data_IF_863835715015
#
_entry.id   IF_863835715015
#
_cell.length_a   1.000
_cell.length_b   1.000
_cell.length_c   1.000
_cell.angle_alpha   90.00
_cell.angle_beta   90.00
_cell.angle_gamma   90.00
#
_symmetry.space_group_name_H-M   'P 1'
#
loop_
_entity.id
_entity.type
_entity.pdbx_description
1 polymer ?
#
# COMPACT_ATOMS: atom_id res chain seq x y z
N UNK A 1 -14.94 14.83 -12.40
CA UNK A 1 -14.65 13.55 -11.35
C UNK A 1 -16.54 13.69 -10.56
N UNK A 2 -16.68 14.25 -10.18
CA UNK A 2 -18.28 14.30 -9.76
C UNK A 2 -19.53 14.59 -10.21
N UNK A 3 -19.46 14.87 -11.61
CA UNK A 3 -20.07 14.80 -12.79
C UNK A 3 -20.66 14.00 -12.87
N UNK A 4 -20.02 12.84 -13.18
CA UNK A 4 -20.29 11.59 -13.75
C UNK A 4 -20.63 10.41 -12.38
N UNK A 5 -20.81 10.41 -11.24
CA UNK A 5 -20.98 9.69 -10.09
C UNK A 5 -19.41 8.90 -9.76
N UNK A 6 -18.21 9.49 -10.58
CA UNK A 6 -17.05 8.56 -10.66
C UNK A 6 -16.71 9.48 -9.20
N UNK A 7 -15.79 8.66 -8.36
CA UNK A 7 -15.30 9.40 -7.06
C UNK A 7 -14.08 8.78 -7.43
N UNK A 8 -13.17 9.16 -7.90
CA UNK A 8 -11.47 9.16 -7.79
C UNK A 8 -10.85 9.47 -6.39
N UNK A 9 -11.30 8.84 -5.68
CA UNK A 9 -11.05 8.79 -3.86
C UNK A 9 -10.00 8.28 -3.93
N UNK A 10 -8.51 9.18 -3.90
CA UNK A 10 -7.46 8.55 -2.63
C UNK A 10 -8.06 8.17 -1.54
N UNK A 11 -8.59 6.99 -1.45
CA UNK A 11 -8.71 6.63 0.30
C UNK A 11 -7.80 5.86 0.22
N UNK A 12 -6.80 7.16 1.39
CA UNK A 12 -6.16 6.20 2.50
C UNK A 12 -7.16 5.56 3.67
N UNK A 13 -8.56 5.29 3.71
CA UNK A 13 -9.77 4.34 4.26
C UNK A 13 -9.12 2.99 3.95
N UNK A 14 -9.43 2.23 4.90
CA UNK A 14 -9.97 1.27 5.39
C UNK A 14 -10.72 0.44 4.05
N UNK A 15 -11.17 -0.60 4.05
CA UNK A 15 -11.86 -1.01 2.59
C UNK A 15 -13.17 -1.21 3.80
N UNK A 16 -13.48 -1.41 4.89
CA UNK A 16 -14.61 -1.22 5.79
C UNK A 16 -15.12 -0.20 5.86
N UNK A 17 -14.49 0.73 5.12
CA UNK A 17 -15.18 2.30 5.37
C UNK A 17 -15.65 2.40 3.92
N UNK A 18 -15.57 2.16 3.34
CA UNK A 18 -15.83 2.43 1.53
C UNK A 18 -17.51 1.26 1.95
N UNK A 19 -17.28 0.13 2.09
CA UNK A 19 -18.20 -0.80 2.03
C UNK A 19 -19.34 -0.86 3.42
N UNK A 20 -18.81 0.35 3.80
CA UNK A 20 -20.61 0.57 5.14
C UNK A 20 -22.07 1.27 4.02
N UNK A 21 -22.76 0.75 4.09
CA UNK A 21 -24.38 0.66 3.39
C UNK A 21 -24.44 1.87 2.75
N UNK A 22 -24.54 3.09 3.16
CA UNK A 22 -25.00 4.03 2.99
C UNK A 22 -23.80 4.80 2.08
N UNK A 23 -22.65 4.39 1.59
CA UNK A 23 -21.60 4.79 1.14
C UNK A 23 -21.48 3.86 -0.32
N UNK A 24 -21.66 2.56 -0.13
CA UNK A 24 -20.95 1.26 -0.80
C UNK A 24 -21.98 1.13 -2.00
N UNK A 25 -23.82 1.99 -1.57
CA UNK A 25 -24.98 1.69 -2.24
C UNK A 25 -24.87 2.99 -3.69
N UNK A 26 -23.63 3.75 -3.39
CA UNK A 26 -23.88 5.04 -4.27
C UNK A 26 -22.13 4.97 -4.95
N UNK A 27 -21.26 4.07 -4.71
CA UNK A 27 -19.99 3.45 -5.25
C UNK A 27 -20.04 3.05 -6.28
N UNK A 28 -19.38 3.06 -7.59
CA UNK A 28 -19.02 2.09 -8.80
C UNK A 28 -17.19 1.89 -8.47
N UNK A 29 -17.14 0.90 -8.47
CA UNK A 29 -15.89 -0.15 -7.91
C UNK A 29 -15.46 -0.28 -9.76
N UNK A 30 -14.67 0.19 -10.10
CA UNK A 30 -13.84 -0.45 -11.58
C UNK A 30 -12.55 -0.81 -11.25
N UNK A 31 -11.66 -0.76 -10.54
CA UNK A 31 -10.02 -0.68 -9.96
C UNK A 31 -9.98 -1.20 -8.74
N UNK A 32 -8.44 -1.62 -8.56
CA UNK A 32 -8.15 -1.52 -7.27
C UNK A 32 -6.52 -1.22 -7.37
N UNK A 33 -5.73 -1.10 -6.02
CA UNK A 33 -4.61 -1.37 -6.40
C UNK A 33 -4.10 -2.10 -5.23
N UNK A 34 -3.78 -3.26 -5.66
CA UNK A 34 -3.20 -4.34 -4.94
C UNK A 34 -1.77 -4.30 -3.92
N UNK A 35 -2.42 -3.81 -2.29
CA UNK A 35 -1.23 -3.38 -1.77
C UNK A 35 -0.81 -3.91 -0.68
N UNK A 36 0.04 -5.17 -0.56
CA UNK A 36 1.37 -5.19 -1.66
C UNK A 36 0.66 -6.02 -2.56
N UNK A 37 1.43 -5.97 -3.52
CA UNK A 37 1.35 -6.48 -5.25
C UNK A 37 0.53 -8.25 -5.07
N UNK A 38 -0.80 -8.23 -5.56
CA UNK A 38 -1.40 -10.09 -5.55
C UNK A 38 -2.42 -9.88 -4.03
N UNK A 39 -2.15 -9.11 -3.22
CA UNK A 39 -2.69 -9.14 -2.25
C UNK A 39 -4.10 -8.40 -2.17
N UNK A 40 -4.96 -8.55 -2.55
CA UNK A 40 -6.11 -7.96 -2.54
C UNK A 40 -7.49 -8.56 -1.62
N UNK A 41 -8.71 -7.62 -1.08
CA UNK A 41 -9.33 -7.96 -0.15
C UNK A 41 -10.59 -8.81 -0.81
N UNK A 42 -10.61 -9.97 -0.30
CA UNK A 42 -11.71 -10.90 -1.08
C UNK A 42 -13.06 -10.60 -1.59
N UNK A 43 -13.81 -9.36 -1.13
CA UNK A 43 -14.59 -8.64 -1.72
C UNK A 43 -14.65 -7.82 -2.96
N UNK A 44 -13.42 -7.77 -3.27
CA UNK A 44 -13.04 -7.26 -4.47
C UNK A 44 -12.01 -7.38 -5.62
N UNK A 45 -12.21 -9.43 -5.27
CA UNK A 45 -11.56 -10.09 -5.90
C UNK A 45 -11.64 -10.08 -7.60
N UNK A 46 -13.11 -9.73 -8.40
CA UNK A 46 -13.08 -9.58 -9.33
C UNK A 46 -12.90 -8.27 -10.08
N UNK A 47 -12.29 -7.23 -9.10
CA UNK A 47 -11.82 -5.90 -9.87
C UNK A 47 -10.27 -5.70 -10.33
N UNK A 48 -9.89 -5.21 -11.19
CA UNK A 48 -8.98 -5.65 -11.64
C UNK A 48 -7.75 -4.36 -11.13
N UNK A 49 -6.46 -5.37 -11.17
CA UNK A 49 -5.15 -4.27 -10.32
C UNK A 49 -4.88 -3.13 -11.22
N UNK A 50 -4.17 -1.52 -10.77
CA UNK A 50 -4.57 -0.29 -11.36
C UNK A 50 -2.98 -0.90 -12.26
N UNK A 51 -1.92 -1.91 -12.18
CA UNK A 51 -0.88 -2.21 -12.98
C UNK A 51 -1.49 -3.02 -14.28
N UNK A 52 -2.78 -3.33 -14.84
CA UNK A 52 -2.82 -3.67 -15.98
C UNK A 52 -3.44 -2.72 -16.91
N UNK A 53 -3.54 -1.44 -16.52
CA UNK A 53 -3.89 -0.17 -17.29
C UNK A 53 -2.79 0.19 -18.06
N UNK A 54 -0.96 -0.28 -17.61
CA UNK A 54 0.05 -0.12 -17.87
C UNK A 54 0.47 -0.36 -19.46
N UNK A 55 0.87 1.04 -20.19
CA UNK A 55 1.07 0.70 -21.01
C UNK A 55 2.65 0.03 -21.68
N UNK A 56 3.50 1.16 -20.76
CA UNK A 56 5.27 1.14 -20.86
C UNK A 56 5.66 0.65 -19.44
N UNK A 57 6.88 -0.02 -19.53
CA UNK A 57 7.91 -0.40 -18.48
C UNK A 57 8.17 0.85 -17.80
N UNK A 58 7.87 2.19 -17.75
CA UNK A 58 7.93 3.07 -17.02
C UNK A 58 6.83 3.22 -16.91
N UNK A 59 5.90 3.03 -17.04
CA UNK A 59 3.97 3.22 -16.56
C UNK A 59 4.50 2.35 -15.48
N UNK A 60 4.51 0.70 -15.45
CA UNK A 60 4.83 -0.37 -14.83
C UNK A 60 5.18 -0.19 -13.15
N UNK A 61 6.25 0.67 -13.45
CA UNK A 61 7.48 0.98 -12.32
C UNK A 61 6.92 2.35 -11.68
N UNK A 62 6.43 3.42 -12.28
CA UNK A 62 5.65 3.78 -11.61
C UNK A 62 5.02 3.61 -10.49
N UNK A 63 3.64 2.58 -11.09
CA UNK A 63 3.07 1.93 -10.06
C UNK A 63 4.01 1.01 -9.06
N UNK A 64 4.60 0.31 -9.73
CA UNK A 64 5.27 -0.40 -8.36
C UNK A 64 6.43 0.42 -7.04
N UNK A 65 6.96 1.83 -7.91
CA UNK A 65 7.19 2.79 -7.04
C UNK A 65 5.99 3.21 -6.03
N UNK A 66 5.05 3.63 -6.61
CA UNK A 66 3.98 3.94 -5.87
C UNK A 66 3.38 2.95 -4.81
N UNK A 67 3.47 1.53 -5.50
CA UNK A 67 3.06 0.85 -4.33
C UNK A 67 3.93 0.24 -2.90
N UNK A 68 5.03 0.48 -3.30
CA UNK A 68 6.46 0.70 -2.28
C UNK A 68 6.10 1.75 -1.11
N UNK A 69 5.87 2.85 -1.77
CA UNK A 69 5.56 4.39 -0.48
C UNK A 69 4.01 3.90 0.34
N UNK A 70 3.14 2.52 0.02
CA UNK A 70 2.00 2.75 0.89
C UNK A 70 1.71 1.83 1.47
N UNK A 71 2.30 0.74 1.46
CA UNK A 71 2.11 -0.55 2.02
C UNK A 71 3.10 -0.55 3.45
N UNK A 72 4.13 -0.15 3.47
CA UNK A 72 5.15 0.04 4.69
C UNK A 72 4.69 1.29 5.61
N UNK A 73 3.69 0.81 5.66
CA UNK A 73 2.81 2.18 6.56
C UNK A 73 3.59 3.10 8.15
N UNK A 74 4.25 1.85 8.62
CA UNK A 74 5.06 1.89 9.85
C UNK A 74 6.18 1.62 9.94
N UNK A 75 7.13 1.38 9.24
CA UNK A 75 8.05 0.64 9.09
C UNK A 75 9.13 1.15 10.45
N UNK A 76 9.88 -0.08 10.92
CA UNK A 76 10.91 0.38 12.01
C UNK A 76 11.54 0.54 11.39
N UNK A 77 12.99 1.40 11.28
CA UNK A 77 14.24 1.44 11.25
C UNK A 77 15.56 0.96 11.86
N UNK A 78 16.58 0.41 11.41
CA UNK A 78 17.45 0.69 12.35
C UNK A 78 18.46 1.47 11.21
N UNK A 79 19.86 2.37 12.10
CA UNK A 79 20.99 2.49 11.00
C UNK A 79 21.65 1.83 10.46
N UNK A 80 22.42 2.10 9.35
CA UNK A 80 23.65 1.34 8.87
C UNK A 80 24.44 0.56 9.76
N UNK A 81 24.70 -0.38 9.20
CA UNK A 81 25.88 -0.96 10.18
C UNK A 81 25.32 -1.97 11.53
N UNK A 82 23.80 -1.64 11.76
CA UNK A 82 23.90 -2.27 12.91
C UNK A 82 23.97 -3.92 12.83
N UNK A 83 24.60 -4.86 13.97
CA UNK A 83 25.28 -6.29 13.89
C UNK A 83 23.61 -6.94 13.72
N UNK A 84 23.76 -7.81 12.77
CA UNK A 84 23.35 -9.02 12.37
C UNK A 84 21.96 -9.59 13.31
N UNK A 85 23.02 -9.66 14.40
CA UNK A 85 22.39 -10.50 16.11
C UNK A 85 21.43 -9.92 16.13
N UNK A 86 21.70 -7.89 16.13
CA UNK A 86 20.50 -7.03 17.04
C UNK A 86 19.07 -7.71 15.73
N UNK A 87 19.33 -6.98 14.87
CA UNK A 87 18.56 -6.71 13.58
C UNK A 87 17.88 -8.48 14.05
N UNK A 88 18.37 -9.61 14.16
CA UNK A 88 17.49 -10.92 13.90
C UNK A 88 16.75 -10.80 15.21
N UNK A 89 17.45 -10.26 16.81
CA UNK A 89 16.16 -10.08 18.08
C UNK A 89 15.42 -9.33 17.69
N UNK A 90 15.42 -7.84 17.56
CA UNK A 90 14.52 -7.20 17.20
C UNK A 90 13.08 -7.37 16.25
N UNK A 91 13.65 -8.02 14.64
CA UNK A 91 12.72 -8.63 14.26
C UNK A 91 12.06 -9.94 15.13
N UNK A 92 12.55 -10.57 15.66
CA UNK A 92 11.61 -11.84 16.22
C UNK A 92 10.86 -11.46 17.42
N UNK A 93 10.91 -10.12 18.01
CA UNK A 93 10.42 -9.34 19.09
C UNK A 93 9.59 -8.94 18.31
N UNK A 94 9.23 -7.94 17.01
CA UNK A 94 8.30 -7.33 16.44
C UNK A 94 6.92 -8.78 16.40
N UNK A 95 7.86 -9.82 15.12
CA UNK A 95 6.94 -10.80 15.04
C UNK A 95 6.13 -11.51 15.86
N UNK A 96 6.87 -11.65 17.31
CA UNK A 96 6.35 -11.75 18.85
C UNK A 96 4.90 -10.90 19.21
N UNK A 97 5.44 -9.89 19.15
CA UNK A 97 4.38 -9.14 19.62
C UNK A 97 3.07 -9.25 19.01
N UNK A 98 2.95 -9.19 17.40
CA UNK A 98 2.16 -9.38 16.86
C UNK A 98 1.58 -10.98 16.63
N UNK A 99 1.87 -11.35 17.75
CA UNK A 99 1.58 -12.48 18.46
C UNK A 99 0.92 -12.84 19.47
N UNK A 100 0.87 -11.38 20.06
CA UNK A 100 0.09 -11.35 21.45
C UNK A 100 -0.99 -11.17 21.55
N UNK A 101 -1.83 -11.96 22.06
CA UNK A 101 -3.52 -12.00 22.14
C UNK A 101 -3.68 -10.02 22.36
N UNK A 102 -3.09 -9.07 23.91
CA UNK A 102 -3.11 -8.07 24.26
C UNK A 102 -2.90 -7.29 23.53
N UNK A 103 -2.06 -7.53 22.05
CA UNK A 103 -1.84 -6.40 21.52
C UNK A 103 -3.10 -6.17 20.50
N UNK A 104 -3.22 -8.03 19.99
CA UNK A 104 -4.65 -7.86 19.30
C UNK A 104 -5.93 -7.55 19.55
N UNK A 105 -6.34 -7.56 21.18
CA UNK A 105 -7.09 -6.90 21.73
C UNK A 105 -7.41 -5.42 21.64
N UNK A 106 -6.27 -4.75 22.02
CA UNK A 106 -6.15 -3.15 22.00
C UNK A 106 -5.77 -2.60 20.53
N UNK A 107 -5.13 -3.31 19.25
CA UNK A 107 -5.59 -2.69 18.34
C UNK A 107 -6.78 -2.97 17.57
N UNK A 108 -7.23 -4.05 17.64
CA UNK A 108 -9.24 -4.19 17.42
C UNK A 108 -9.73 -3.28 17.97
N UNK A 109 -9.67 -2.61 19.26
CA UNK A 109 -10.31 -1.33 19.72
C UNK A 109 -10.10 -0.03 19.39
N UNK A 110 -8.72 0.03 18.75
CA UNK A 110 -8.11 1.37 18.43
C UNK A 110 -8.53 1.25 16.81
N UNK A 111 -8.62 0.84 16.00
CA UNK A 111 -8.48 0.50 14.60
C UNK A 111 -9.89 0.20 14.28
N UNK A 112 -10.59 -0.68 14.94
CA UNK A 112 -11.43 -1.64 14.38
C UNK A 112 -11.57 -2.86 13.67
N UNK A 113 -10.29 -3.22 13.00
CA UNK A 113 -9.86 -4.25 12.62
C UNK A 113 -8.65 -5.44 13.17
N UNK A 114 -8.65 -6.39 12.65
CA UNK A 114 -6.75 -7.11 13.02
C UNK A 114 -5.83 -6.75 12.62
N UNK A 115 -4.60 -6.73 13.45
CA UNK A 115 -3.77 -6.29 12.46
C UNK A 115 -3.27 -7.20 11.41
N UNK A 116 -3.01 -6.39 10.45
CA UNK A 116 -1.94 -7.30 9.31
C UNK A 116 -0.67 -6.61 8.83
N UNK A 117 0.62 -7.33 10.06
CA UNK A 117 1.84 -7.27 10.06
C UNK A 117 2.18 -8.00 8.60
N UNK A 118 3.60 -7.28 7.95
CA UNK A 118 4.03 -7.24 7.27
C UNK A 118 5.37 -7.68 7.58
N UNK A 119 6.73 -8.49 7.40
CA UNK A 119 7.70 -9.17 8.05
C UNK A 119 8.79 -8.05 7.63
N UNK A 120 9.62 -7.98 8.27
CA UNK A 120 11.11 -6.88 8.08
C UNK A 120 11.52 -7.61 7.18
N UNK A 121 11.54 -8.38 6.68
CA UNK A 121 12.23 -8.99 5.17
C UNK A 121 11.38 -8.61 4.39
N UNK A 122 10.12 -8.60 4.23
CA UNK A 122 9.50 -7.86 3.21
C UNK A 122 9.11 -6.39 2.74
N UNK A 123 9.75 -5.76 4.29
CA UNK A 123 9.61 -4.36 3.94
C UNK A 123 11.11 -4.38 3.80
N UNK A 124 12.24 -4.31 3.70
CA UNK A 124 13.57 -4.74 3.91
C UNK A 124 13.64 -4.66 1.98
N UNK A 125 12.78 -6.24 1.80
CA UNK A 125 12.67 -6.56 -0.08
C UNK A 125 12.19 -5.16 -1.11
N UNK A 126 10.86 -4.59 -0.34
CA UNK A 126 10.45 -4.07 -1.05
C UNK A 126 11.38 -2.76 -0.85
N UNK A 127 12.22 -2.39 -0.20
CA UNK A 127 13.03 -1.14 -0.63
C UNK A 127 14.31 -1.13 -1.07
N UNK A 128 14.57 -2.10 -1.58
CA UNK A 128 16.45 -2.86 -2.04
C UNK A 128 15.41 -2.82 -3.57
N UNK A 129 14.06 -3.40 -3.88
CA UNK A 129 13.33 -3.13 -5.09
C UNK A 129 12.73 -2.54 -5.71
N UNK A 130 13.25 -0.67 -4.84
CA UNK A 130 12.52 0.10 -5.82
C UNK A 130 13.25 0.78 -6.45
N UNK A 131 12.01 0.63 -7.97
CA UNK A 131 12.53 1.65 -9.38
C UNK A 131 13.70 2.86 -8.59
N UNK A 132 14.57 3.28 -9.45
CA UNK A 132 15.37 4.01 -8.92
C UNK A 132 15.95 5.02 -10.41
N UNK A 133 15.71 4.62 -11.43
CA UNK A 133 15.58 5.06 -12.55
C UNK A 133 15.06 6.81 -12.88
N UNK A 134 16.35 7.69 -13.42
CA UNK A 134 16.18 8.74 -12.89
C UNK A 134 14.55 9.21 -13.89
N UNK A 135 13.88 8.31 -14.97
CA UNK A 135 12.69 9.09 -15.94
C UNK A 135 11.75 8.28 -15.05
N UNK A 136 11.58 7.32 -14.18
CA UNK A 136 10.41 6.62 -13.55
C UNK A 136 10.18 7.44 -12.20
N UNK A 137 11.42 8.13 -11.68
CA UNK A 137 11.49 9.15 -10.30
C UNK A 137 10.73 10.10 -10.83
N UNK A 138 11.24 10.81 -11.95
CA UNK A 138 10.89 12.09 -12.71
C UNK A 138 9.48 12.29 -12.95
N UNK A 139 8.64 10.97 -13.59
CA UNK A 139 7.36 10.62 -14.22
C UNK A 139 6.42 10.31 -12.70
N UNK A 140 7.39 9.92 -11.91
CA UNK A 140 6.19 9.80 -10.18
C UNK A 140 5.83 11.29 -9.91
N UNK A 141 7.15 11.94 -9.55
CA UNK A 141 6.91 13.34 -9.23
C UNK A 141 5.94 14.17 -10.34
N UNK A 142 6.43 13.84 -11.80
CA UNK A 142 5.25 15.00 -12.26
C UNK A 142 3.72 14.70 -11.73
N UNK A 143 3.46 12.97 -11.87
CA UNK A 143 2.21 13.01 -11.52
C UNK A 143 2.15 13.17 -9.91
N UNK A 144 3.00 13.00 -8.72
CA UNK A 144 2.28 13.40 -7.34
C UNK A 144 2.04 15.23 -7.42
N UNK A 145 2.82 16.05 -8.15
CA UNK A 145 2.83 17.46 -8.31
C UNK A 145 1.23 18.06 -8.83
N UNK A 146 0.80 19.28 -8.69
CA UNK A 146 -0.72 19.51 -8.88
C UNK A 146 -0.49 20.11 -10.27
N UNK A 147 0.38 19.72 -11.17
CA UNK A 147 0.66 20.27 -12.49
C UNK A 147 -0.45 19.82 -13.83
N UNK A 148 -0.43 19.95 -14.93
CA UNK A 148 -1.02 18.91 -15.87
C UNK A 148 -0.46 17.14 -15.91
N UNK A 149 -1.34 16.77 -16.42
CA UNK A 149 -0.64 15.44 -16.47
C UNK A 149 -0.01 14.89 -17.73
N UNK A 150 0.79 14.46 -17.89
CA UNK A 150 1.54 14.34 -19.29
C UNK A 150 0.31 13.37 -20.27
N UNK A 151 0.45 13.90 -21.30
CA UNK A 151 -0.46 13.00 -22.69
C UNK A 151 -0.61 11.25 -22.45
N UNK A 152 -1.27 10.94 -23.20
CA UNK A 152 -1.36 9.42 -22.68
C UNK A 152 -1.42 8.43 -24.36
#
# INVERSE_FOLDING_TARGET
AMANAEVDARTTSNVDTLLRKDIAEKLHFHATIMNPKGKSDPRFANLPDLERFTKTDTERKVIDLFRAFQYPRWPLHLPPGTPKELVKILREAVAKAFKDPGFHEEFKKLMGREPTPITGEDVERAVRELPREAEVIAFYKKLAESGPLPPR
#
